data_IF_590188692010
#
_entry.id   IF_590188692010
#
_cell.length_a   1.000
_cell.length_b   1.000
_cell.length_c   1.000
_cell.angle_alpha   90.00
_cell.angle_beta   90.00
_cell.angle_gamma   90.00
#
_symmetry.space_group_name_H-M   'P 1'
#
loop_
_entity.id
_entity.type
_entity.pdbx_description
1 polymer ?
#
# COMPACT_ATOMS: atom_id res chain seq x y z
N UNK A 1 -5.54 -12.06 -13.79
CA UNK A 1 -6.84 -12.37 -13.83
C UNK A 1 -6.75 -13.92 -13.28
N UNK A 2 -6.02 -14.65 -13.78
CA UNK A 2 -6.16 -16.46 -13.78
C UNK A 2 -5.51 -16.53 -12.50
N UNK A 3 -4.71 -16.05 -11.89
CA UNK A 3 -4.60 -16.31 -10.42
C UNK A 3 -6.03 -16.33 -9.26
N UNK A 4 -6.23 -14.72 -9.89
CA UNK A 4 -7.47 -14.36 -8.88
C UNK A 4 -8.49 -15.13 -9.04
N UNK A 5 -8.93 -15.99 -10.42
CA UNK A 5 -10.00 -16.44 -10.80
C UNK A 5 -9.93 -18.21 -10.25
N UNK A 6 -8.63 -18.23 -9.71
CA UNK A 6 -8.21 -19.68 -9.18
C UNK A 6 -8.05 -19.37 -7.71
N UNK A 7 -8.74 -18.46 -7.13
CA UNK A 7 -8.45 -18.11 -5.74
C UNK A 7 -6.68 -18.07 -4.91
N UNK A 8 -5.92 -17.77 -5.82
CA UNK A 8 -4.39 -17.80 -5.34
C UNK A 8 -4.33 -16.93 -4.24
N UNK A 9 -3.56 -16.82 -3.21
CA UNK A 9 -3.00 -15.96 -2.53
C UNK A 9 -1.91 -14.71 -2.55
N UNK A 10 -2.69 -13.42 -3.38
CA UNK A 10 -1.63 -12.26 -3.97
C UNK A 10 -1.37 -11.42 -3.54
N UNK A 11 -2.65 -11.47 -1.78
CA UNK A 11 -2.07 -10.24 -1.27
C UNK A 11 -1.10 -9.18 -0.93
N UNK A 12 0.20 -10.10 -1.01
CA UNK A 12 1.61 -9.83 -0.52
C UNK A 12 1.93 -8.96 -1.61
N UNK A 13 1.70 -9.74 -3.03
CA UNK A 13 2.48 -9.16 -4.30
C UNK A 13 1.22 -8.05 -5.07
N UNK A 14 0.50 -7.82 -4.19
CA UNK A 14 -0.68 -6.89 -5.05
C UNK A 14 -0.09 -5.66 -4.81
N UNK A 15 -0.12 -5.47 -3.19
CA UNK A 15 0.43 -3.90 -3.55
C UNK A 15 1.51 -3.33 -3.99
N UNK A 16 2.71 -4.10 -4.33
CA UNK A 16 3.71 -4.22 -5.06
C UNK A 16 3.44 -3.62 -6.62
N UNK A 17 2.52 -4.92 -7.06
CA UNK A 17 2.28 -4.93 -8.32
C UNK A 17 1.20 -3.82 -8.88
N UNK A 18 -0.14 -3.70 -7.97
CA UNK A 18 -1.11 -3.23 -8.10
C UNK A 18 -0.87 -1.31 -8.16
N UNK A 19 0.01 -0.73 -6.96
CA UNK A 19 0.00 0.00 -6.24
C UNK A 19 1.65 0.78 -6.47
N UNK A 20 2.75 0.48 -6.08
CA UNK A 20 3.86 0.99 -6.06
C UNK A 20 4.48 0.43 -7.21
N UNK A 21 4.30 -0.65 -8.40
CA UNK A 21 5.14 -0.45 -9.77
C UNK A 21 4.31 0.21 -10.31
N UNK A 22 3.19 0.55 -10.57
CA UNK A 22 2.47 1.57 -11.58
C UNK A 22 3.81 2.76 -10.95
N UNK A 23 3.10 3.21 -9.79
CA UNK A 23 3.27 4.59 -9.47
C UNK A 23 5.42 4.83 -9.77
N UNK A 24 5.96 3.80 -9.42
CA UNK A 24 7.17 4.14 -9.47
C UNK A 24 7.56 3.89 -11.32
N UNK A 25 6.81 3.17 -12.50
CA UNK A 25 6.68 2.84 -13.88
C UNK A 25 6.67 4.43 -14.07
N UNK A 26 5.48 5.08 -13.98
CA UNK A 26 4.87 6.46 -13.44
C UNK A 26 5.96 7.48 -13.74
N UNK A 27 6.12 7.63 -12.16
CA UNK A 27 6.90 8.85 -11.37
C UNK A 27 8.10 8.79 -11.57
N UNK A 28 8.74 7.62 -11.34
CA UNK A 28 10.04 7.36 -10.54
C UNK A 28 11.30 7.54 -11.95
N UNK A 29 12.16 7.41 -11.32
CA UNK A 29 13.52 8.30 -12.08
C UNK A 29 14.08 6.82 -12.64
N UNK A 30 14.85 6.47 -13.67
CA UNK A 30 14.83 5.58 -14.59
C UNK A 30 15.86 4.44 -13.80
N UNK A 31 16.64 5.38 -13.06
CA UNK A 31 17.28 4.56 -11.44
C UNK A 31 16.43 3.24 -10.77
N UNK A 32 15.37 4.17 -10.36
CA UNK A 32 14.32 3.67 -9.62
C UNK A 32 13.59 2.57 -10.22
N UNK A 33 13.34 2.85 -11.60
CA UNK A 33 12.27 1.87 -12.25
C UNK A 33 13.78 0.48 -12.65
N UNK A 34 14.69 0.93 -13.11
CA UNK A 34 15.65 0.10 -13.27
C UNK A 34 15.64 -1.47 -11.79
N UNK A 35 16.10 -0.29 -10.86
CA UNK A 35 16.33 -1.92 -9.63
C UNK A 35 15.00 -1.88 -8.86
N UNK A 36 13.92 -1.43 -8.94
CA UNK A 36 12.60 -1.83 -8.15
C UNK A 36 11.58 -2.80 -9.38
N UNK A 37 11.31 -2.38 -10.52
CA UNK A 37 10.19 -2.89 -10.93
C UNK A 37 10.83 -4.36 -11.37
N UNK A 38 11.68 -4.86 -12.11
CA UNK A 38 12.09 -6.05 -12.42
C UNK A 38 12.13 -7.24 -10.73
N UNK A 39 12.51 -6.84 -9.43
CA UNK A 39 12.36 -7.19 -8.32
C UNK A 39 10.67 -7.65 -7.83
N UNK A 40 9.84 -6.40 -8.54
CA UNK A 40 9.05 -6.84 -8.03
C UNK A 40 7.96 -7.92 -9.07
N UNK A 41 8.04 -7.34 -10.53
CA UNK A 41 7.78 -8.61 -11.26
C UNK A 41 8.50 -10.38 -10.82
N UNK A 42 9.35 -10.24 -10.48
CA UNK A 42 9.69 -11.32 -9.71
C UNK A 42 9.10 -11.51 -8.31
N UNK A 43 8.70 -10.81 -7.92
CA UNK A 43 8.46 -11.10 -6.08
C UNK A 43 9.40 -10.98 -5.46
N UNK A 44 10.39 -10.73 -5.35
CA UNK A 44 11.34 -10.77 -4.55
C UNK A 44 11.31 -9.62 -3.59
N UNK A 45 10.82 -8.70 -3.63
CA UNK A 45 10.49 -7.49 -2.54
C UNK A 45 9.19 -7.30 -2.87
N UNK A 46 8.68 -6.81 -1.64
CA UNK A 46 7.34 -6.40 -1.38
C UNK A 46 7.28 -5.06 -0.59
N UNK A 47 6.67 -4.12 -1.22
CA UNK A 47 5.96 -2.83 -0.74
C UNK A 47 5.02 -2.60 -0.17
N UNK A 48 4.84 -1.92 0.78
CA UNK A 48 3.26 -1.41 1.85
C UNK A 48 3.55 0.25 1.73
N UNK A 49 2.02 0.89 1.74
CA UNK A 49 1.87 1.97 1.48
C UNK A 49 1.43 3.18 2.72
N UNK A 50 2.04 3.87 3.32
CA UNK A 50 2.30 4.81 4.34
C UNK A 50 1.62 6.10 4.04
N UNK A 51 -0.01 6.35 3.70
CA UNK A 51 -0.41 7.77 3.51
C UNK A 51 -0.95 8.28 4.69
N UNK A 52 -1.91 7.33 5.70
CA UNK A 52 -2.61 7.46 6.89
C UNK A 52 -1.68 7.91 8.36
N UNK A 53 -1.85 8.96 8.96
CA UNK A 53 -1.37 8.90 10.01
C UNK A 53 -2.60 9.12 10.96
N UNK A 54 -2.13 9.35 12.44
CA UNK A 54 -3.52 9.48 13.38
C UNK A 54 -4.24 10.11 13.59
N UNK A 55 -4.12 11.24 13.15
CA UNK A 55 -4.62 12.74 13.04
C UNK A 55 -5.05 12.60 11.33
N UNK A 56 -4.39 12.02 9.86
CA UNK A 56 -4.96 12.09 9.36
C UNK A 56 -5.62 11.07 8.20
N UNK A 57 -6.51 10.90 8.20
CA UNK A 57 -7.23 9.79 7.42
C UNK A 57 -7.83 10.05 6.38
N UNK A 58 -9.28 10.41 6.53
CA UNK A 58 -10.21 11.15 5.52
C UNK A 58 -9.44 12.55 4.90
N UNK A 59 -8.93 13.20 5.94
CA UNK A 59 -8.16 14.02 5.81
C UNK A 59 -7.41 14.11 5.68
N UNK A 60 -6.73 13.46 4.57
CA UNK A 60 -5.18 13.00 4.00
C UNK A 60 -4.42 14.33 4.11
N UNK A 61 -4.88 14.95 3.41
CA UNK A 61 -3.96 16.72 2.81
C UNK A 61 -3.18 17.42 4.03
N UNK A 62 -3.80 17.01 5.41
CA UNK A 62 -3.13 17.33 6.63
C UNK A 62 -2.21 16.37 7.25
N UNK A 63 -1.51 15.76 6.60
CA UNK A 63 -0.42 15.27 7.11
C UNK A 63 0.93 15.85 7.43
N UNK A 64 1.42 15.03 8.71
CA UNK A 64 2.50 15.88 9.52
C UNK A 64 3.75 15.17 9.39
N UNK A 65 4.15 13.55 8.65
CA UNK A 65 4.93 13.44 8.87
C UNK A 65 5.85 14.06 7.51
N UNK A 66 7.32 14.60 7.90
CA UNK A 66 8.07 15.17 7.40
C UNK A 66 9.47 14.64 7.33
N UNK A 67 9.79 15.45 5.84
CA UNK A 67 11.38 15.19 5.28
C UNK A 67 11.68 16.16 4.87
N UNK A 68 12.78 16.56 5.65
CA UNK A 68 12.99 17.66 5.71
C UNK A 68 14.98 17.41 5.18
N UNK A 69 15.28 18.57 3.74
CA UNK A 69 16.24 18.08 2.74
C UNK A 69 17.43 18.46 3.58
N UNK A 70 18.47 17.52 3.49
CA UNK A 70 19.97 17.42 3.95
C UNK A 70 21.23 17.88 3.07
N UNK A 71 22.34 17.83 3.39
CA UNK A 71 23.26 17.98 2.35
C UNK A 71 22.87 16.73 1.75
N UNK A 72 22.85 15.27 1.95
CA UNK A 72 22.77 14.29 1.41
C UNK A 72 21.70 13.59 1.41
N UNK A 73 20.86 13.94 1.04
CA UNK A 73 19.60 13.08 0.92
C UNK A 73 18.32 14.11 2.02
N UNK A 74 17.46 13.07 2.36
CA UNK A 74 16.57 13.86 3.78
C UNK A 74 16.38 12.77 5.29
N UNK A 75 16.07 14.01 6.08
CA UNK A 75 15.86 13.44 6.98
C UNK A 75 14.35 13.05 7.84
N UNK A 76 13.81 12.07 7.61
CA UNK A 76 12.70 11.79 7.90
C UNK A 76 12.11 11.53 9.26
N UNK A 77 11.07 12.08 10.06
CA UNK A 77 10.40 12.22 10.70
C UNK A 77 8.74 12.13 10.81
N UNK A 78 8.18 11.36 11.64
CA UNK A 78 6.76 11.13 11.91
C UNK A 78 6.23 9.63 12.18
N UNK A 79 5.25 9.40 11.54
CA UNK A 79 4.40 8.38 11.72
C UNK A 79 3.35 7.82 10.64
N UNK A 80 3.02 6.59 10.51
CA UNK A 80 2.02 6.10 10.07
C UNK A 80 1.12 4.88 10.31
N UNK A 81 0.10 5.14 10.04
CA UNK A 81 -1.03 4.13 10.93
C UNK A 81 -2.03 3.23 9.64
N UNK A 82 -2.27 2.29 9.88
CA UNK A 82 -3.36 1.37 9.32
C UNK A 82 -2.35 0.95 7.99
N UNK A 83 -1.14 0.49 8.29
CA UNK A 83 -0.30 0.62 7.41
C UNK A 83 -0.20 -1.28 6.90
N UNK A 84 -1.08 -1.68 5.79
CA UNK A 84 -1.27 -3.02 5.60
C UNK A 84 0.34 -3.77 5.47
N UNK A 85 0.44 -4.78 6.16
CA UNK A 85 1.29 -6.16 5.76
C UNK A 85 2.96 -4.93 5.50
N UNK A 86 3.02 -3.99 6.74
CA UNK A 86 4.08 -3.12 6.71
C UNK A 86 5.36 -4.37 7.51
N UNK A 87 5.06 -5.37 7.98
CA UNK A 87 6.17 -6.32 9.33
C UNK A 87 6.97 -6.98 8.29
N UNK A 88 6.08 -7.01 6.92
CA UNK A 88 6.54 -8.27 5.84
C UNK A 88 7.25 -7.87 5.04
N UNK A 89 6.79 -6.09 4.47
CA UNK A 89 7.06 -5.47 3.52
C UNK A 89 8.90 -4.98 3.70
N UNK A 90 9.46 -4.87 2.64
CA UNK A 90 10.80 -4.10 1.99
C UNK A 90 10.97 -2.76 2.59
N UNK A 91 9.94 -2.37 1.52
CA UNK A 91 10.17 -1.16 1.18
C UNK A 91 8.68 -0.42 1.38
N UNK A 92 8.34 1.00 1.81
CA UNK A 92 7.59 1.75 1.79
C UNK A 92 7.09 2.62 1.01
N UNK A 93 5.89 3.31 0.13
CA UNK A 93 5.97 4.37 -0.14
C UNK A 93 5.34 5.56 0.77
N UNK A 94 5.91 6.16 1.03
CA UNK A 94 5.52 7.18 2.12
C UNK A 94 4.76 8.27 1.42
N UNK A 95 3.78 9.09 2.07
CA UNK A 95 3.35 10.42 1.62
C UNK A 95 3.91 11.12 3.19
N UNK A 96 4.51 12.50 2.62
CA UNK A 96 5.37 12.82 3.33
C UNK A 96 5.02 14.29 3.11
N UNK A 97 5.66 15.32 3.90
CA UNK A 97 5.59 16.86 4.12
C UNK A 97 6.80 17.09 3.84
N UNK A 98 7.53 17.78 2.33
CA UNK A 98 9.08 18.18 2.26
C UNK A 98 8.78 19.93 2.66
N UNK A 99 7.70 20.17 2.36
CA UNK A 99 7.85 22.06 2.81
C UNK A 99 6.52 22.54 3.34
N UNK A 100 6.30 23.60 3.95
CA UNK A 100 5.18 24.26 4.22
C UNK A 100 4.64 23.84 5.66
N UNK A 101 3.25 23.43 5.77
CA UNK A 101 2.81 23.02 6.92
C UNK A 101 1.72 22.30 6.56
N UNK A 102 0.70 21.69 7.55
CA UNK A 102 -0.34 21.25 7.29
C UNK A 102 -1.72 21.76 6.96
N UNK A 103 -1.49 22.94 7.39
CA UNK A 103 -2.34 24.30 6.64
C UNK A 103 -2.57 24.21 5.06
N UNK A 104 -1.08 24.10 4.78
CA UNK A 104 -1.13 24.76 2.75
C UNK A 104 -1.51 23.56 2.36
N UNK A 105 -2.34 22.38 2.99
CA UNK A 105 -2.99 21.19 2.32
C UNK A 105 -2.38 20.42 1.21
N UNK A 106 -2.48 20.42 0.52
CA UNK A 106 -1.74 19.68 -0.88
C UNK A 106 -0.43 19.80 -1.28
N UNK A 107 -0.24 21.77 -0.65
CA UNK A 107 1.37 22.03 -1.19
C UNK A 107 2.47 21.77 -0.34
N UNK A 108 3.42 21.03 -1.13
CA UNK A 108 4.10 20.70 0.06
C UNK A 108 4.58 19.28 -0.04
N UNK A 109 3.52 18.21 -0.23
CA UNK A 109 3.38 17.32 -0.08
C UNK A 109 4.20 16.50 -1.18
N UNK A 110 4.85 15.59 -0.56
CA UNK A 110 5.85 14.41 -2.16
C UNK A 110 5.77 12.90 -1.31
N UNK A 111 5.94 12.22 -2.04
CA UNK A 111 6.13 10.82 -2.12
C UNK A 111 7.66 10.15 -1.85
N UNK A 112 7.95 9.51 -1.03
CA UNK A 112 9.25 8.31 -1.04
C UNK A 112 9.18 7.55 -0.45
N UNK A 113 10.48 6.76 -1.07
CA UNK A 113 10.42 5.49 -1.05
C UNK A 113 11.02 5.36 0.34
N UNK A 114 11.04 4.44 1.04
CA UNK A 114 11.54 4.23 2.01
C UNK A 114 12.20 2.85 2.43
N UNK A 115 12.65 2.45 2.59
CA UNK A 115 13.38 0.75 2.86
C UNK A 115 13.44 0.65 4.86
N UNK A 116 12.28 -0.53 4.77
CA UNK A 116 12.03 -0.40 5.99
C UNK A 116 13.17 -1.12 7.38
N UNK A 117 14.30 -1.73 6.62
CA UNK A 117 15.30 -2.30 7.66
C UNK A 117 16.42 -0.35 7.90
N UNK A 118 16.00 0.59 7.60
CA UNK A 118 16.86 1.62 7.60
C UNK A 118 16.86 1.99 9.03
N UNK A 119 18.09 2.48 9.75
CA UNK A 119 17.51 2.71 10.80
C UNK A 119 17.14 4.17 11.81
N UNK A 120 16.57 3.77 12.58
CA UNK A 120 15.20 4.86 12.80
C UNK A 120 14.17 4.55 12.10
N UNK A 121 13.45 3.16 11.84
CA UNK A 121 12.49 2.67 11.17
C UNK A 121 11.79 2.04 12.00
N UNK A 122 10.84 1.60 13.26
CA UNK A 122 10.30 0.85 13.56
C UNK A 122 8.75 0.40 13.48
N UNK A 123 8.95 -0.64 12.75
CA UNK A 123 7.32 -1.53 12.64
C UNK A 123 6.60 -1.74 14.09
N UNK A 124 5.50 -1.42 14.37
CA UNK A 124 4.34 -2.40 14.99
C UNK A 124 3.29 -3.04 14.60
N UNK A 125 2.95 -4.21 14.89
CA UNK A 125 1.57 -4.80 14.55
C UNK A 125 0.56 -4.20 15.24
N UNK A 126 -0.32 -3.90 14.72
CA UNK A 126 -2.08 -3.64 15.14
C UNK A 126 -2.55 -4.80 15.10
N UNK A 127 -2.98 -5.57 16.72
CA UNK A 127 -4.10 -6.69 16.26
C UNK A 127 -5.35 -6.09 16.22
N UNK A 128 -6.12 -7.10 15.31
CA UNK A 128 -7.43 -6.87 14.98
C UNK A 128 -8.50 -7.63 16.18
N UNK A 129 -9.70 -7.89 15.78
CA UNK A 129 -10.64 -8.50 17.20
C UNK A 129 -10.71 -10.01 16.83
N UNK A 130 -9.82 -10.60 15.59
CA UNK A 130 -9.87 -11.89 15.00
C UNK A 130 -8.62 -12.16 15.84
N UNK A 131 -7.65 -11.33 16.15
CA UNK A 131 -6.00 -11.44 17.02
C UNK A 131 -4.77 -11.56 15.64
N UNK A 132 -5.76 -11.30 14.69
CA UNK A 132 -4.54 -11.38 13.34
C UNK A 132 -4.15 -9.71 13.05
N UNK A 133 -2.81 -9.56 12.77
CA UNK A 133 -1.94 -8.30 12.52
C UNK A 133 -1.78 -7.65 11.31
N UNK A 134 -3.07 -7.56 10.36
CA UNK A 134 -2.94 -6.96 9.22
C UNK A 134 -1.81 -5.86 8.94
N UNK A 135 -2.62 -4.72 10.11
CA UNK A 135 -2.04 -3.41 10.08
C UNK A 135 -1.00 -3.01 10.93
N UNK A 136 0.05 -2.03 10.55
CA UNK A 136 1.19 -1.60 11.58
C UNK A 136 0.85 0.17 11.62
N UNK A 137 1.05 0.51 12.72
CA UNK A 137 2.10 1.29 12.74
C UNK A 137 4.01 1.51 12.22
N UNK A 138 3.90 2.49 11.81
CA UNK A 138 5.45 2.75 11.04
C UNK A 138 6.23 4.00 11.90
N UNK A 139 6.67 3.71 12.79
CA UNK A 139 7.35 5.51 13.04
C UNK A 139 9.19 5.32 12.60
N UNK A 140 8.74 6.91 12.09
CA UNK A 140 10.12 7.32 11.29
C UNK A 140 11.04 8.20 12.51
N UNK A 141 12.30 7.93 13.27
CA UNK A 141 12.72 8.45 13.91
C UNK A 141 14.50 8.96 13.60
N UNK A 142 14.44 10.06 12.94
CA UNK A 142 15.68 11.12 12.43
C UNK A 142 16.19 9.48 11.52
N UNK A 143 15.41 9.15 10.61
CA UNK A 143 15.75 8.59 9.68
C UNK A 143 16.62 8.61 8.39
N UNK A 144 17.62 8.73 7.99
CA UNK A 144 18.39 8.85 6.77
C UNK A 144 18.01 8.38 5.16
N UNK A 145 17.40 9.35 4.64
CA UNK A 145 16.99 8.57 3.17
C UNK A 145 17.92 9.14 1.99
N UNK A 146 18.53 8.52 1.13
CA UNK A 146 19.20 9.09 0.13
C UNK A 146 18.47 10.09 -0.81
N UNK A 147 19.21 10.83 -1.41
CA UNK A 147 18.64 11.78 -2.36
C UNK A 147 17.11 11.02 -3.43
N UNK A 148 17.54 9.68 -3.80
CA UNK A 148 16.89 8.86 -4.88
C UNK A 148 15.89 8.31 -3.81
N UNK A 149 15.39 8.39 -2.70
CA UNK A 149 13.88 7.60 -2.02
C UNK A 149 13.16 8.94 -2.95
N UNK A 150 13.27 10.56 -3.00
CA UNK A 150 12.00 11.12 -3.76
C UNK A 150 11.25 10.60 -4.85
N UNK A 151 10.38 10.29 -5.12
CA UNK A 151 9.34 9.78 -6.71
C UNK A 151 9.23 10.99 -6.77
N UNK A 152 9.81 10.80 -8.61
CA UNK A 152 9.45 12.60 -9.45
C UNK A 152 10.06 13.34 -8.58
N UNK A 153 9.08 14.18 -8.81
CA UNK A 153 9.27 16.33 -8.29
C UNK A 153 8.89 16.45 -7.21
N UNK A 154 9.48 17.06 -5.99
CA UNK A 154 9.10 17.34 -5.07
C UNK A 154 7.48 18.03 -4.99
N UNK A 155 6.90 18.22 -4.11
CA UNK A 155 5.75 18.83 -4.22
C UNK A 155 4.42 18.00 -4.58
N UNK A 156 4.89 16.95 -5.68
CA UNK A 156 3.94 16.73 -6.39
C UNK A 156 3.12 15.62 -5.88
N UNK A 157 3.88 14.81 -4.53
CA UNK A 157 2.79 14.20 -3.56
C UNK A 157 1.51 13.73 -3.37
N UNK A 158 0.91 15.26 -3.96
CA UNK A 158 -0.68 15.05 -3.76
C UNK A 158 -1.47 14.34 -5.18
N UNK A 159 -0.75 14.60 -6.37
CA UNK A 159 -0.84 14.13 -7.69
C UNK A 159 -0.72 12.81 -7.55
N UNK A 160 0.48 12.45 -7.19
CA UNK A 160 1.31 10.89 -7.38
C UNK A 160 -0.23 9.98 -6.19
N UNK A 161 -0.52 10.71 -4.69
CA UNK A 161 -1.24 9.53 -3.97
C UNK A 161 -2.39 9.41 -4.71
N UNK A 162 -3.11 10.41 -5.66
CA UNK A 162 -4.48 10.56 -6.03
C UNK A 162 -4.41 9.40 -7.19
N UNK A 163 -3.14 9.62 -8.11
CA UNK A 163 -2.89 8.06 -9.04
C UNK A 163 -2.95 7.18 -8.43
N UNK A 164 -2.23 6.69 -7.66
CA UNK A 164 -2.17 5.32 -6.81
C UNK A 164 -3.44 5.11 -6.28
N UNK A 165 -4.70 5.96 -5.78
CA UNK A 165 -5.73 5.23 -4.80
C UNK A 165 -6.33 5.23 -6.48
N UNK A 166 -6.27 5.24 -7.75
CA UNK A 166 -7.21 5.32 -9.06
C UNK A 166 -6.79 4.08 -9.14
N UNK A 167 -5.44 3.41 -9.33
CA UNK A 167 -4.91 2.53 -9.30
C UNK A 167 -5.15 0.94 -8.03
N UNK A 168 -5.09 1.28 -7.21
CA UNK A 168 -5.87 0.37 -5.94
C UNK A 168 -7.83 0.22 -6.29
N UNK A 169 -8.29 1.43 -6.75
CA UNK A 169 -10.19 0.99 -6.87
C UNK A 169 -10.19 0.40 -8.05
N UNK A 170 -9.72 0.18 -8.85
CA UNK A 170 -9.66 0.22 -10.58
C UNK A 170 -9.62 -1.41 -11.00
N UNK A 171 -8.86 -2.10 -10.05
CA UNK A 171 -8.36 -3.67 -9.80
C UNK A 171 -9.09 -4.74 -10.16
N UNK A 172 -9.22 -5.52 -11.20
CA UNK A 172 -9.66 -7.14 -11.31
C UNK A 172 -10.14 -7.88 -10.04
N UNK A 173 -9.11 -7.43 -9.02
CA UNK A 173 -9.33 -8.30 -7.85
C UNK A 173 -10.40 -8.15 -7.32
N UNK A 174 -11.23 -6.64 -7.37
CA UNK A 174 -12.60 -6.22 -6.60
C UNK A 174 -13.80 -7.09 -6.90
N UNK A 175 -13.53 -7.85 -8.03
CA UNK A 175 -14.69 -8.75 -8.77
C UNK A 175 -13.82 -10.34 -8.58
N UNK A 176 -12.49 -10.32 -9.16
CA UNK A 176 -11.94 -12.08 -9.58
C UNK A 176 -11.75 -12.89 -7.98
N UNK A 177 -11.64 -11.83 -6.96
CA UNK A 177 -11.06 -12.61 -5.57
C UNK A 177 -12.67 -13.38 -4.79
N UNK A 178 -13.49 -12.77 -5.43
CA UNK A 178 -15.20 -13.37 -5.21
C UNK A 178 -15.61 -14.44 -5.95
N UNK A 179 -14.74 -14.65 -7.06
CA UNK A 179 -15.19 -15.29 -8.20
C UNK A 179 -15.78 -17.25 -7.81
N UNK A 180 -14.65 -17.50 -7.31
CA UNK A 180 -14.55 -19.02 -6.96
C UNK A 180 -15.54 -18.98 -6.16
N UNK A 181 -16.41 -18.66 -4.96
CA UNK A 181 -17.40 -18.53 -3.98
C UNK A 181 -18.41 -18.55 -5.44
N UNK A 182 -18.14 -17.78 -6.02
CA UNK A 182 -19.51 -17.59 -6.98
C UNK A 182 -19.73 -19.15 -7.84
N UNK A 183 -18.73 -19.25 -8.18
CA UNK A 183 -18.42 -20.51 -9.20
C UNK A 183 -18.97 -22.12 -8.89
N UNK A 184 -18.59 -21.89 -6.79
CA UNK A 184 -18.76 -23.05 -6.16
C UNK A 184 -20.15 -23.23 -5.77
N UNK A 185 -20.62 -22.09 -6.13
CA UNK A 185 -22.38 -21.84 -5.73
C UNK A 185 -22.90 -21.89 -6.65
N UNK A 186 -22.56 -21.78 -7.78
CA UNK A 186 -23.27 -22.45 -9.05
C UNK A 186 -23.20 -23.65 -9.35
N UNK A 187 -22.42 -24.26 -9.02
CA UNK A 187 -21.68 -25.86 -9.34
C UNK A 187 -23.01 -26.78 -7.80
N UNK A 188 -23.05 -25.93 -6.72
CA UNK A 188 -23.76 -26.30 -6.08
C UNK A 188 -25.00 -26.65 -6.27
N UNK A 189 -25.89 -25.55 -6.79
CA UNK A 189 -26.77 -25.07 -7.34
C UNK A 189 -27.39 -25.96 -8.67
N UNK A 190 -26.83 -26.22 -9.77
CA UNK A 190 -26.69 -27.08 -10.70
C UNK A 190 -26.85 -28.61 -9.82
N UNK A 191 -25.63 -28.85 -9.20
CA UNK A 191 -26.24 -30.32 -8.60
C UNK A 191 -27.51 -30.74 -7.60
N UNK A 192 -27.88 -29.33 -7.08
CA UNK A 192 -28.83 -29.47 -5.82
C UNK A 192 -30.39 -28.80 -6.80
N UNK A 193 -30.48 -29.30 -7.81
CA UNK A 193 -31.67 -29.51 -9.09
C UNK A 193 -32.19 -30.21 -8.74
N UNK A 194 -31.98 -31.48 -8.30
CA UNK A 194 -32.74 -32.93 -8.45
C UNK A 194 -33.44 -32.92 -6.99
N UNK A 195 -33.12 -32.03 -6.45
CA UNK A 195 -34.34 -32.07 -4.92
C UNK A 195 -35.16 -31.08 -4.20
N UNK A 196 -35.99 -31.27 -4.45
CA UNK A 196 -36.96 -30.13 -4.28
C UNK A 196 -37.53 -29.42 -2.71
N UNK A 197 -36.05 -29.59 -2.21
CA UNK A 197 -36.35 -28.81 -0.92
C UNK A 197 -35.87 -27.74 -0.98
N UNK A 198 -35.53 -27.16 -0.96
CA UNK A 198 -34.64 -25.68 -0.61
C UNK A 198 -33.88 -26.03 0.86
N UNK A 199 -32.79 -25.46 0.65
CA UNK A 199 -31.94 -25.97 1.79
C UNK A 199 -32.04 -25.17 2.82
N UNK A 200 -32.81 -25.67 3.84
CA UNK A 200 -32.77 -24.81 5.11
C UNK A 200 -31.80 -23.80 5.80
N UNK A 201 -31.80 -22.92 5.43
CA UNK A 201 -30.82 -21.73 5.97
C UNK A 201 -30.34 -22.00 7.21
N UNK A 202 -29.24 -22.63 7.64
CA UNK A 202 -28.53 -23.07 9.12
C UNK A 202 -27.48 -21.48 8.47
N UNK A 203 -28.24 -20.64 9.40
CA UNK A 203 -27.79 -19.62 9.88
C UNK A 203 -27.48 -19.61 11.74
N UNK A 204 -26.42 -19.87 12.26
CA UNK A 204 -25.91 -20.10 13.54
C UNK A 204 -25.09 -19.01 13.56
#
# INVERSE_FOLDING_TARGET
EELLSRGAPVLMHWIADRQSGPMIARFGTEAQKRFYLPKICRAEIGFCIGLSEPNAGSDLASVRTRAIREAKGWRLNGRKIWTTNAHHAQYMIALVRTSGSAADRHAGLSQMIVDLSAPGVTVRQIRDLTGDAHFNEVFFDDVLLPDEALIGEEGQGWTQANAELAFERSGPERLLSAQVLVDEWFAWLRGSSGSSDPPAAQVA
#
